data_IF_112908852399
#
_entry.id   IF_112908852399
#
_cell.length_a   1.000
_cell.length_b   1.000
_cell.length_c   1.000
_cell.angle_alpha   90.00
_cell.angle_beta   90.00
_cell.angle_gamma   90.00
#
_symmetry.space_group_name_H-M   'P 1'
#
loop_
_entity.id
_entity.type
_entity.pdbx_description
1 polymer ?
#
# COMPACT_ATOMS: atom_id res chain seq x y z
N UNK A 1 25.58 27.69 -50.84
CA UNK A 1 23.74 26.65 -50.16
C UNK A 1 24.13 25.63 -49.80
N UNK A 2 24.04 25.14 -49.02
CA UNK A 2 23.95 23.35 -48.57
C UNK A 2 22.28 23.26 -48.57
N UNK A 3 22.04 22.83 -49.10
CA UNK A 3 20.63 22.21 -48.67
C UNK A 3 20.25 21.69 -47.93
N UNK A 4 19.48 22.42 -46.97
CA UNK A 4 18.65 21.95 -46.19
C UNK A 4 17.51 20.86 -46.15
N UNK A 5 17.90 19.36 -45.97
CA UNK A 5 16.81 18.41 -46.38
C UNK A 5 15.50 18.47 -45.90
N UNK A 6 14.60 17.71 -46.42
CA UNK A 6 13.65 17.05 -46.31
C UNK A 6 13.33 17.01 -44.17
N UNK A 7 14.86 16.46 -43.74
CA UNK A 7 14.40 15.98 -42.68
C UNK A 7 14.16 17.21 -41.20
N UNK A 8 14.29 18.44 -41.86
CA UNK A 8 13.86 19.55 -40.80
C UNK A 8 12.49 19.78 -40.34
N UNK A 9 11.69 19.63 -41.53
CA UNK A 9 10.10 19.12 -41.02
C UNK A 9 9.53 18.09 -40.82
N UNK A 10 10.31 17.10 -40.80
CA UNK A 10 10.01 16.08 -40.54
C UNK A 10 10.26 15.97 -38.96
N UNK A 11 12.07 16.80 -38.49
CA UNK A 11 11.58 16.74 -36.89
C UNK A 11 10.99 17.52 -36.11
N UNK A 12 10.34 18.34 -36.61
CA UNK A 12 8.95 19.78 -35.99
C UNK A 12 7.83 19.22 -35.73
N UNK A 13 7.31 18.09 -36.86
CA UNK A 13 5.99 17.18 -36.94
C UNK A 13 6.49 16.20 -35.84
N UNK A 14 7.33 15.34 -36.16
CA UNK A 14 7.82 15.01 -35.03
C UNK A 14 8.14 14.99 -33.36
N UNK A 15 7.81 16.29 -33.00
CA UNK A 15 8.26 17.12 -31.41
C UNK A 15 6.86 17.31 -31.54
N UNK A 16 5.83 17.26 -32.03
CA UNK A 16 4.43 18.27 -32.04
C UNK A 16 3.76 16.50 -31.44
N UNK A 17 4.43 15.60 -32.02
CA UNK A 17 3.63 14.50 -32.52
C UNK A 17 3.84 13.26 -30.99
N UNK A 18 5.38 13.67 -30.46
CA UNK A 18 6.11 14.02 -28.89
C UNK A 18 4.75 14.32 -28.08
N UNK A 19 4.28 16.01 -28.25
CA UNK A 19 3.69 16.30 -27.05
C UNK A 19 2.28 15.06 -26.90
N UNK A 20 1.72 14.92 -27.94
CA UNK A 20 0.10 13.96 -28.01
C UNK A 20 0.54 12.90 -27.43
N UNK A 21 1.68 11.83 -27.45
CA UNK A 21 2.17 10.92 -27.27
C UNK A 21 2.27 11.18 -25.21
N UNK A 22 3.23 11.87 -25.36
CA UNK A 22 3.08 12.45 -23.91
C UNK A 22 2.48 12.67 -23.48
N UNK A 23 1.38 13.25 -23.52
CA UNK A 23 0.10 13.70 -23.06
C UNK A 23 -0.94 12.33 -22.62
N UNK A 24 -0.74 11.42 -23.59
CA UNK A 24 -1.62 10.31 -23.69
C UNK A 24 -0.95 8.74 -23.00
N UNK A 25 0.16 8.86 -22.61
CA UNK A 25 1.15 8.09 -21.95
C UNK A 25 0.92 8.91 -20.38
N UNK A 26 0.82 9.97 -19.92
CA UNK A 26 0.58 10.70 -18.32
C UNK A 26 -1.03 10.17 -18.34
N UNK A 27 -1.96 10.27 -19.10
CA UNK A 27 -3.39 10.13 -18.90
C UNK A 27 -3.37 8.83 -18.78
N UNK A 28 -2.65 7.68 -19.19
CA UNK A 28 -3.12 6.38 -19.32
C UNK A 28 -2.34 5.70 -17.49
N UNK A 29 -1.32 6.78 -17.38
CA UNK A 29 -0.65 6.51 -15.89
C UNK A 29 -1.35 7.00 -14.94
N UNK A 30 -1.75 8.40 -15.17
CA UNK A 30 -3.06 8.95 -14.20
C UNK A 30 -4.07 7.97 -14.08
N UNK A 31 -4.50 7.25 -14.73
CA UNK A 31 -5.61 6.15 -14.76
C UNK A 31 -5.41 4.95 -13.95
N UNK A 32 -4.01 4.76 -14.08
CA UNK A 32 -3.17 3.41 -13.23
C UNK A 32 -3.56 3.60 -11.99
N UNK A 33 -2.64 5.30 -11.72
CA UNK A 33 -2.65 5.90 -10.20
C UNK A 33 -3.98 5.78 -9.67
N UNK A 34 -4.98 6.10 -10.33
CA UNK A 34 -6.56 6.45 -9.84
C UNK A 34 -7.45 4.63 -9.64
N UNK A 35 -7.17 4.10 -10.56
CA UNK A 35 -7.18 2.31 -10.21
C UNK A 35 -6.71 1.79 -8.96
N UNK A 36 -5.69 1.98 -8.82
CA UNK A 36 -4.99 1.34 -7.67
C UNK A 36 -4.90 2.26 -6.39
N UNK A 37 -5.46 3.74 -6.63
CA UNK A 37 -6.10 4.12 -5.20
C UNK A 37 -7.32 3.81 -4.88
N UNK A 38 -8.36 3.17 -5.80
CA UNK A 38 -9.29 3.42 -5.78
C UNK A 38 -9.55 1.45 -4.85
N UNK A 39 -8.86 0.84 -5.27
CA UNK A 39 -8.56 -0.94 -4.91
C UNK A 39 -8.14 -0.60 -3.17
N UNK A 40 -7.42 0.36 -3.14
CA UNK A 40 -6.95 0.02 -1.85
C UNK A 40 -8.30 0.52 -0.95
N UNK A 41 -8.97 1.62 -1.49
CA UNK A 41 -9.63 2.53 -0.46
C UNK A 41 -10.66 1.31 -0.28
N UNK A 42 -11.14 0.84 -1.07
CA UNK A 42 -12.04 -0.31 -1.12
C UNK A 42 -12.09 -1.75 -0.12
N UNK A 43 -10.62 -1.73 -0.37
CA UNK A 43 -9.65 -2.63 0.78
C UNK A 43 -10.12 -2.22 2.01
N UNK A 44 -9.79 -1.49 2.49
CA UNK A 44 -9.96 -0.55 3.55
C UNK A 44 -11.32 -0.45 3.77
N UNK A 45 -11.98 0.02 3.21
CA UNK A 45 -13.86 0.57 3.76
C UNK A 45 -14.03 -1.02 4.36
N UNK A 46 -14.30 -2.00 3.35
CA UNK A 46 -14.36 -3.53 3.61
C UNK A 46 -13.70 -3.78 4.77
N UNK A 47 -12.77 -3.74 5.37
CA UNK A 47 -11.96 -4.50 6.38
C UNK A 47 -12.49 -3.31 7.75
N UNK A 48 -12.85 -2.14 7.55
CA UNK A 48 -13.60 -1.25 8.11
C UNK A 48 -15.15 -1.70 8.80
N UNK A 49 -15.64 -2.04 7.83
CA UNK A 49 -16.72 -2.52 8.21
C UNK A 49 -16.60 -3.59 8.80
N UNK A 50 -15.93 -4.68 8.65
CA UNK A 50 -15.89 -5.98 9.74
C UNK A 50 -15.49 -5.54 10.67
N UNK A 51 -14.59 -4.69 11.30
CA UNK A 51 -14.22 -4.36 12.32
C UNK A 51 -15.29 -3.76 12.45
N UNK A 52 -15.97 -2.82 12.24
CA UNK A 52 -17.04 -2.26 13.10
C UNK A 52 -18.12 -3.48 13.73
N UNK A 53 -18.58 -4.33 12.96
CA UNK A 53 -19.58 -5.82 13.40
C UNK A 53 -18.41 -6.10 14.61
N UNK A 54 -17.38 -6.69 14.20
CA UNK A 54 -17.01 -7.92 15.04
C UNK A 54 -16.88 -6.95 16.91
N UNK A 55 -16.65 -5.90 16.98
CA UNK A 55 -17.11 -3.94 18.12
C UNK A 55 -18.06 -4.71 18.72
N UNK A 56 -19.22 -5.35 17.70
CA UNK A 56 -20.56 -4.98 18.57
C UNK A 56 -21.10 -6.43 19.26
N UNK A 57 -20.38 -7.57 18.87
CA UNK A 57 -20.17 -8.84 19.42
C UNK A 57 -19.67 -9.16 20.88
N UNK A 58 -18.36 -8.15 20.94
CA UNK A 58 -17.47 -8.54 22.26
C UNK A 58 -17.30 -8.19 23.29
N UNK A 59 -18.27 -6.67 23.19
CA UNK A 59 -17.41 -5.69 24.10
C UNK A 59 -16.15 -5.23 24.10
N UNK A 60 -15.86 -3.85 24.04
CA UNK A 60 -15.05 -3.06 23.54
C UNK A 60 -13.38 -3.35 24.17
N UNK A 61 -12.86 -4.11 24.13
CA UNK A 61 -11.37 -4.23 24.52
C UNK A 61 -10.65 -4.21 23.71
N UNK A 62 -10.30 -2.99 23.94
CA UNK A 62 -9.39 -2.29 22.94
C UNK A 62 -7.53 -2.99 23.29
N UNK A 63 -7.81 -3.88 22.68
CA UNK A 63 -5.79 -4.45 22.92
C UNK A 63 -5.04 -3.84 21.67
N UNK A 64 -3.73 -3.98 22.46
CA UNK A 64 -2.86 -2.84 21.50
C UNK A 64 -2.88 -3.89 20.33
N UNK A 65 -2.80 -5.10 19.89
CA UNK A 65 -2.95 -5.68 18.86
C UNK A 65 -4.12 -5.08 17.59
N UNK A 66 -5.22 -4.50 18.56
CA UNK A 66 -6.55 -3.97 17.61
C UNK A 66 -5.83 -2.52 17.53
N UNK A 67 -5.34 -1.92 18.26
CA UNK A 67 -4.76 -0.75 17.59
C UNK A 67 -3.85 -0.29 16.59
N UNK A 68 -2.77 -1.68 16.34
CA UNK A 68 -1.94 -1.73 15.43
C UNK A 68 -2.58 -2.02 14.01
N UNK A 69 -3.62 -3.01 14.12
CA UNK A 69 -4.02 -3.28 13.36
C UNK A 69 -5.11 -2.47 12.30
N UNK A 70 -5.99 -1.00 13.82
CA UNK A 70 -6.57 0.20 13.05
C UNK A 70 -5.24 0.99 12.47
N UNK A 71 -4.03 1.45 12.72
CA UNK A 71 -2.88 2.09 12.74
C UNK A 71 -3.03 1.75 11.16
N UNK A 72 -2.91 0.04 10.59
CA UNK A 72 -1.92 -0.46 9.34
C UNK A 72 -3.04 0.22 8.43
N UNK A 73 -4.71 -0.02 8.64
CA UNK A 73 -5.48 0.18 7.83
C UNK A 73 -5.70 1.50 7.26
N UNK A 74 -5.29 2.37 8.56
CA UNK A 74 -5.50 4.39 8.63
C UNK A 74 -3.99 4.32 7.64
N UNK A 75 -2.69 4.00 7.36
CA UNK A 75 -1.99 3.90 6.69
C UNK A 75 -1.57 3.64 5.19
N UNK A 76 -2.64 2.57 5.04
CA UNK A 76 -3.00 1.82 3.68
C UNK A 76 -3.72 3.29 3.28
N UNK A 77 -4.52 3.68 3.97
CA UNK A 77 -6.10 4.92 3.54
C UNK A 77 -5.59 6.04 3.09
N UNK A 78 -4.02 6.22 3.77
CA UNK A 78 -3.02 7.28 3.28
C UNK A 78 -2.33 6.96 2.17
N UNK A 79 -2.23 6.10 1.66
CA UNK A 79 -1.29 6.05 0.91
C UNK A 79 -2.29 5.90 -0.63
N UNK A 80 -3.89 5.35 -0.43
CA UNK A 80 -4.88 5.54 -1.22
C UNK A 80 -4.89 6.66 -1.42
N UNK A 81 -5.19 7.84 -0.54
CA UNK A 81 -5.45 9.05 -0.98
C UNK A 81 -4.40 10.04 -1.56
N UNK A 82 -3.32 10.21 -1.14
CA UNK A 82 -1.84 10.19 -1.89
C UNK A 82 -2.24 9.57 -3.77
N UNK A 83 -2.15 8.32 -3.65
CA UNK A 83 -2.42 7.88 -4.99
C UNK A 83 -3.51 8.68 -6.01
N UNK A 84 -4.34 9.37 -5.68
CA UNK A 84 -5.70 9.69 -5.84
C UNK A 84 -5.01 10.95 -5.98
N UNK A 85 -4.27 11.86 -5.35
CA UNK A 85 -3.80 12.88 -5.53
C UNK A 85 -2.62 13.16 -6.98
N UNK A 86 -1.83 11.97 -6.62
CA UNK A 86 -1.05 11.92 -8.41
C UNK A 86 -1.71 11.64 -9.26
N UNK A 87 -2.85 10.93 -9.41
CA UNK A 87 -3.66 10.97 -10.53
C UNK A 87 -4.06 12.44 -11.08
N UNK A 88 -4.65 12.84 -9.69
CA UNK A 88 -5.27 14.02 -10.23
C UNK A 88 -4.65 14.81 -11.09
N UNK A 89 -3.16 15.35 -10.32
CA UNK A 89 -2.16 15.97 -10.80
C UNK A 89 -1.94 15.55 -12.66
N UNK A 90 -1.53 14.57 -12.68
CA UNK A 90 -0.90 13.84 -13.81
C UNK A 90 -1.72 14.27 -14.85
N UNK A 91 -3.31 14.17 -14.81
CA UNK A 91 -4.21 14.14 -15.70
C UNK A 91 -4.88 15.44 -15.39
N UNK A 92 -5.16 16.23 -15.09
CA UNK A 92 -5.78 17.70 -14.75
C UNK A 92 -4.30 18.91 -14.68
N UNK A 93 -3.32 18.10 -14.61
CA UNK A 93 -2.24 19.45 -14.61
C UNK A 93 -0.85 19.27 -15.64
N UNK A 94 -0.87 17.96 -15.43
CA UNK A 94 0.39 17.21 -16.63
C UNK A 94 -0.38 16.90 -17.95
N UNK A 95 -1.03 16.53 -18.97
CA UNK A 95 -1.34 15.76 -19.74
C UNK A 95 -2.30 17.05 -20.42
N UNK A 96 -3.74 17.27 -19.93
CA UNK A 96 -4.39 18.58 -20.11
C UNK A 96 -4.06 19.59 -20.42
N UNK A 97 -2.82 20.59 -19.61
CA UNK A 97 -2.36 21.77 -19.98
C UNK A 97 -1.34 21.33 -21.57
N UNK A 98 -0.54 20.35 -21.48
CA UNK A 98 0.33 19.67 -22.55
C UNK A 98 -0.35 20.23 -23.78
N UNK A 99 -1.70 19.25 -23.96
CA UNK A 99 -2.62 19.52 -25.27
C UNK A 99 -2.64 21.04 -25.32
N UNK A 100 -3.43 21.40 -24.65
CA UNK A 100 -3.53 22.94 -24.98
C UNK A 100 -3.09 23.83 -25.07
N UNK A 101 -1.58 23.99 -24.45
CA UNK A 101 -0.33 24.44 -24.52
C UNK A 101 0.33 24.63 -26.12
N UNK A 102 0.20 22.85 -26.47
CA UNK A 102 1.26 23.05 -27.94
C UNK A 102 0.18 22.96 -28.95
N UNK A 103 -1.11 22.70 -28.95
CA UNK A 103 -1.94 22.89 -30.32
C UNK A 103 -1.78 24.24 -30.99
N UNK A 104 -1.71 24.78 -30.53
CA UNK A 104 -1.41 26.30 -31.23
C UNK A 104 -0.28 26.36 -32.15
N UNK A 105 0.94 25.88 -31.53
CA UNK A 105 2.37 25.30 -32.38
C UNK A 105 2.22 24.95 -33.51
N UNK A 106 1.27 23.97 -33.42
CA UNK A 106 1.21 22.54 -34.27
C UNK A 106 0.84 23.40 -35.68
N UNK A 107 -0.43 24.06 -35.33
CA UNK A 107 -1.13 25.18 -36.36
C UNK A 107 -0.08 25.75 -36.80
N UNK A 108 0.84 26.58 -35.98
CA UNK A 108 1.67 27.26 -36.50
C UNK A 108 2.87 26.78 -37.37
N UNK A 109 3.37 25.84 -36.97
CA UNK A 109 4.48 25.10 -37.48
C UNK A 109 3.97 24.65 -39.25
N UNK A 110 2.70 24.57 -39.24
CA UNK A 110 2.08 23.70 -40.72
C UNK A 110 1.61 25.37 -40.91
N UNK A 111 1.41 26.48 -40.51
CA UNK A 111 1.60 27.26 -41.45
C UNK A 111 2.60 27.40 -42.22
N UNK A 112 4.04 27.24 -41.34
CA UNK A 112 5.73 27.71 -41.78
C UNK A 112 5.65 27.11 -42.64
N UNK A 113 5.70 25.80 -42.89
CA UNK A 113 5.75 24.67 -44.02
C UNK A 113 5.04 24.91 -45.05
N UNK A 114 3.70 25.70 -45.19
CA UNK A 114 2.26 26.05 -46.33
C UNK A 114 3.46 27.19 -46.84
N UNK A 115 3.99 28.01 -45.71
CA UNK A 115 4.37 29.14 -46.85
C UNK A 115 5.43 28.90 -47.59
N UNK A 116 6.33 28.15 -46.93
CA UNK A 116 7.66 27.71 -47.72
C UNK A 116 7.11 27.19 -49.12
N UNK A 117 6.22 26.08 -48.98
CA UNK A 117 6.08 25.80 -50.52
C UNK A 117 5.52 26.61 -51.31
N UNK A 118 4.30 27.71 -50.91
CA UNK A 118 4.12 28.74 -51.63
C UNK A 118 5.20 29.28 -52.09
N UNK A 119 6.37 29.82 -51.20
CA UNK A 119 7.48 30.92 -51.68
C UNK A 119 8.18 29.81 -52.99
N UNK A 120 8.92 28.19 -52.60
CA UNK A 120 9.09 27.49 -53.74
C UNK A 120 8.27 27.01 -54.79
N UNK A 121 6.82 27.39 -54.66
CA UNK A 121 6.52 27.57 -56.52
C UNK A 121 6.82 28.80 -56.89
N UNK A 122 7.12 29.81 -56.31
CA UNK A 122 6.80 31.02 -56.47
C UNK A 122 8.16 31.29 -57.67
N UNK A 123 9.34 30.71 -56.67
CA UNK A 123 10.60 30.62 -57.27
C UNK A 123 10.81 29.77 -58.63
N UNK A 124 10.01 28.79 -58.56
CA UNK A 124 9.90 27.58 -59.44
C UNK A 124 9.39 28.55 -61.01
N UNK A 125 8.32 29.08 -60.46
CA UNK A 125 7.32 29.96 -61.95
C UNK A 125 8.66 31.16 -62.43
N UNK A 126 9.57 31.54 -61.85
CA UNK A 126 10.27 32.48 -61.80
C UNK A 126 11.59 32.06 -62.50
N UNK A 127 11.89 30.66 -62.75
CA UNK A 127 12.78 30.23 -63.43
C UNK A 127 12.15 29.42 -64.81
N UNK A 128 11.02 28.85 -64.43
CA UNK A 128 10.08 28.64 -66.05
C UNK A 128 9.81 29.72 -66.99
N UNK A 129 9.46 31.09 -66.27
CA UNK A 129 9.90 32.27 -67.40
C UNK A 129 11.30 32.61 -67.78
N UNK A 130 12.17 32.02 -66.82
CA UNK A 130 13.86 32.39 -67.37
C UNK A 130 13.94 31.47 -68.27
N UNK A 131 13.69 30.00 -68.40
CA UNK A 131 13.93 29.24 -69.25
C UNK A 131 13.21 29.27 -70.42
N UNK A 132 12.31 29.91 -70.50
CA UNK A 132 11.05 30.26 -71.60
C UNK A 132 12.22 31.45 -72.46
N UNK A 133 12.17 32.73 -71.84
CA UNK A 133 12.91 33.84 -72.23
C UNK A 133 14.10 33.27 -73.24
N UNK A 134 14.73 32.02 -72.39
CA UNK A 134 16.58 32.09 -73.05
C UNK A 134 16.56 31.46 -74.23
N UNK A 135 15.18 30.09 -74.24
CA UNK A 135 14.72 29.38 -75.61
C UNK A 135 14.43 30.47 -76.55
N UNK A 136 13.47 31.34 -76.28
CA UNK A 136 12.98 32.54 -76.81
C UNK A 136 13.82 33.43 -77.97
N UNK A 137 15.48 33.86 -76.86
CA UNK A 137 16.52 34.37 -77.77
C UNK A 137 17.48 33.48 -78.76
N UNK A 138 17.49 32.32 -78.09
CA UNK A 138 18.17 31.03 -78.62
C UNK A 138 17.42 31.03 -80.59
N UNK A 139 16.26 30.55 -80.13
CA UNK A 139 15.06 30.58 -81.79
C UNK A 139 15.24 31.77 -82.23
N UNK A 140 15.12 33.55 -82.25
CA UNK A 140 15.58 34.65 -82.20
C UNK A 140 16.68 34.19 -83.12
N UNK A 141 18.53 33.99 -82.67
CA UNK A 141 19.40 34.30 -82.95
C UNK A 141 19.31 33.03 -83.96
N UNK A 142 19.02 31.86 -83.69
CA UNK A 142 18.90 30.93 -85.19
C UNK A 142 17.89 31.19 -86.59
N UNK A 143 16.71 32.39 -86.43
CA UNK A 143 15.95 32.93 -87.03
C UNK A 143 16.75 33.85 -87.72
N UNK A 144 17.64 34.63 -87.37
CA UNK A 144 18.26 35.84 -87.94
C UNK A 144 19.69 35.46 -88.45
N UNK A 145 19.85 34.20 -88.40
CA UNK A 145 21.54 34.03 -89.06
C UNK A 145 20.47 32.66 -90.03
N UNK A 146 19.63 32.04 -90.09
CA UNK A 146 19.21 31.70 -91.32
C UNK A 146 18.49 32.57 -92.08
N UNK A 147 18.00 33.37 -92.06
CA UNK A 147 17.67 34.70 -93.20
C UNK A 147 17.56 36.14 -92.17
N UNK A 148 19.10 36.52 -92.59
CA UNK A 148 19.70 37.67 -92.13
C UNK A 148 18.51 39.23 -92.84
N UNK A 149 17.89 40.17 -91.79
CA UNK A 149 16.95 41.23 -92.17
C UNK A 149 16.86 42.26 -91.06
N UNK A 150 16.31 43.33 -91.30
CA UNK A 150 15.93 44.33 -90.58
C UNK A 150 14.86 43.75 -89.28
N UNK A 151 13.88 43.28 -90.14
CA UNK A 151 12.77 42.76 -88.90
C UNK A 151 13.36 41.85 -87.94
N UNK A 152 13.91 40.37 -88.16
CA UNK A 152 14.87 39.63 -87.94
C UNK A 152 15.68 40.01 -86.59
N UNK A 153 16.43 41.25 -86.99
CA UNK A 153 17.56 41.69 -86.44
C UNK A 153 16.19 42.64 -84.78
N UNK A 154 15.73 42.91 -85.40
CA UNK A 154 15.07 44.00 -84.34
C UNK A 154 13.91 42.83 -83.38
N UNK A 155 13.95 41.57 -84.20
CA UNK A 155 13.03 40.69 -82.86
C UNK A 155 14.22 40.09 -82.13
N UNK A 156 15.48 39.37 -82.60
CA UNK A 156 16.78 38.82 -82.27
C UNK A 156 17.12 40.00 -81.04
N UNK A 157 16.85 41.45 -80.91
CA UNK A 157 17.51 42.62 -79.82
C UNK A 157 16.25 42.51 -78.99
N UNK A 158 15.45 42.39 -79.23
CA UNK A 158 14.02 42.51 -78.30
C UNK A 158 13.95 41.45 -77.35
N UNK A 159 14.03 40.22 -78.13
CA UNK A 159 14.61 38.61 -77.28
C UNK A 159 15.54 38.79 -76.25
N UNK A 160 16.77 39.34 -76.48
CA UNK A 160 18.05 39.39 -75.96
C UNK A 160 17.36 39.90 -75.12
N UNK A 161 17.23 41.23 -74.58
CA UNK A 161 16.52 42.71 -74.03
C UNK A 161 15.53 41.71 -72.90
N UNK A 162 14.33 41.31 -73.45
CA UNK A 162 13.78 40.40 -72.66
C UNK A 162 14.34 39.07 -71.78
N UNK A 163 15.41 38.40 -72.03
CA UNK A 163 16.06 37.36 -70.98
C UNK A 163 17.16 37.89 -70.45
N UNK A 164 17.65 39.31 -70.99
CA UNK A 164 18.49 39.81 -69.75
C UNK A 164 18.07 40.25 -68.81
N UNK A 165 16.68 40.99 -68.91
CA UNK A 165 15.95 41.69 -67.56
C UNK A 165 14.74 40.43 -66.95
N UNK A 166 14.79 39.43 -67.36
CA UNK A 166 14.35 38.16 -66.97
C UNK A 166 15.26 37.72 -66.01
N UNK A 167 16.45 37.62 -66.74
CA UNK A 167 17.94 37.03 -65.97
C UNK A 167 17.94 37.58 -64.61
N UNK A 168 18.15 38.76 -64.44
CA UNK A 168 17.99 40.02 -63.33
C UNK A 168 17.02 39.38 -62.35
N UNK A 169 15.82 39.75 -63.15
CA UNK A 169 14.85 39.65 -62.22
C UNK A 169 14.63 38.23 -61.58
N UNK A 170 15.25 37.38 -62.10
CA UNK A 170 14.88 35.60 -61.91
C UNK A 170 16.28 35.45 -60.39
N UNK A 171 17.47 35.95 -60.60
CA UNK A 171 18.48 36.25 -59.63
C UNK A 171 18.05 37.16 -58.31
N UNK A 172 17.66 38.41 -58.64
CA UNK A 172 17.19 38.67 -57.73
C UNK A 172 15.77 38.76 -56.72
N UNK A 173 15.21 37.37 -57.03
CA UNK A 173 14.18 36.80 -56.16
C UNK A 173 15.07 35.39 -55.60
N UNK A 174 15.69 34.79 -56.54
CA UNK A 174 16.77 33.72 -55.87
C UNK A 174 17.69 34.38 -54.60
N UNK A 175 17.96 35.63 -54.98
CA UNK A 175 18.90 36.34 -53.55
C UNK A 175 17.60 36.22 -52.59
N UNK A 176 17.09 36.85 -52.67
CA UNK A 176 16.22 37.46 -51.73
C UNK A 176 15.54 36.61 -51.29
N UNK A 177 15.52 35.53 -51.86
CA UNK A 177 15.04 34.19 -50.90
C UNK A 177 15.46 33.28 -50.68
N UNK A 178 16.86 33.44 -50.29
CA UNK A 178 18.14 32.64 -49.96
C UNK A 178 18.81 33.58 -48.68
N UNK A 179 18.41 35.46 -48.65
CA UNK A 179 19.50 35.79 -47.81
C UNK A 179 18.34 36.34 -46.71
N UNK A 180 17.22 36.14 -47.30
CA UNK A 180 16.07 37.21 -46.13
C UNK A 180 14.96 35.91 -45.93
N UNK A 181 14.05 35.56 -46.83
CA UNK A 181 12.94 34.77 -46.77
C UNK A 181 13.03 33.68 -46.22
N UNK A 182 13.92 32.81 -46.65
CA UNK A 182 14.23 31.45 -46.04
C UNK A 182 15.01 31.74 -44.87
N UNK A 183 16.04 32.21 -44.61
CA UNK A 183 16.23 32.49 -42.69
C UNK A 183 15.24 33.41 -41.82
N UNK A 184 14.03 33.94 -42.36
CA UNK A 184 12.80 34.40 -41.04
C UNK A 184 12.19 33.04 -41.27
N UNK A 185 12.05 32.31 -42.21
CA UNK A 185 11.33 31.22 -41.74
C UNK A 185 11.63 30.35 -41.21
N UNK A 186 13.25 30.23 -41.21
CA UNK A 186 14.14 29.49 -40.32
C UNK A 186 13.90 29.93 -38.32
N UNK A 187 13.70 31.07 -38.49
CA UNK A 187 14.04 32.10 -36.96
C UNK A 187 12.38 31.42 -36.32
N UNK A 188 11.66 31.75 -37.03
CA UNK A 188 9.92 30.89 -36.52
C UNK A 188 9.92 30.02 -36.45
N UNK A 189 10.57 29.12 -37.55
CA UNK A 189 10.32 27.38 -37.04
C UNK A 189 11.57 27.05 -35.42
N UNK A 190 12.84 27.89 -35.49
CA UNK A 190 13.32 27.71 -33.87
C UNK A 190 12.55 28.47 -32.95
N UNK A 191 11.90 29.24 -33.13
CA UNK A 191 11.20 29.93 -32.06
C UNK A 191 10.03 28.74 -31.51
N UNK A 192 9.16 28.41 -32.45
CA UNK A 192 8.39 27.49 -32.08
C UNK A 192 8.90 26.09 -31.38
N UNK A 193 10.20 26.11 -32.23
CA UNK A 193 10.90 24.62 -31.55
C UNK A 193 11.52 25.01 -30.08
N UNK A 194 11.92 25.78 -29.61
CA UNK A 194 11.92 26.17 -28.22
C UNK A 194 11.11 26.31 -27.29
N UNK A 195 9.80 26.57 -27.80
CA UNK A 195 8.66 26.81 -26.82
C UNK A 195 8.41 25.48 -26.58
N UNK A 196 7.96 24.80 -27.49
CA UNK A 196 7.90 23.08 -27.32
C UNK A 196 8.71 22.22 -26.19
N UNK A 197 9.97 22.72 -26.43
CA UNK A 197 11.09 22.03 -25.55
C UNK A 197 10.72 22.41 -24.00
N UNK A 198 10.75 23.85 -23.88
CA UNK A 198 10.49 24.40 -22.55
C UNK A 198 9.13 23.56 -22.11
N UNK A 199 8.04 24.12 -22.87
CA UNK A 199 6.61 23.47 -22.52
C UNK A 199 6.74 22.11 -21.74
N UNK A 200 7.41 20.97 -23.21
CA UNK A 200 7.58 19.36 -23.00
C UNK A 200 8.43 19.05 -21.58
N UNK A 201 9.70 19.97 -21.04
CA UNK A 201 10.35 20.22 -20.54
C UNK A 201 9.71 20.36 -19.16
N UNK A 202 9.41 21.16 -19.05
CA UNK A 202 7.94 21.63 -17.56
C UNK A 202 7.37 20.86 -17.34
N UNK A 203 6.03 20.02 -18.20
CA UNK A 203 5.65 19.56 -18.19
C UNK A 203 5.87 18.15 -17.48
N UNK A 204 7.22 17.41 -18.02
CA UNK A 204 7.76 16.49 -17.74
C UNK A 204 8.75 16.71 -16.41
N UNK A 205 9.12 17.68 -15.97
CA UNK A 205 9.32 17.92 -14.29
C UNK A 205 8.41 17.91 -13.26
N UNK A 206 7.80 18.82 -13.85
CA UNK A 206 6.18 18.54 -12.86
C UNK A 206 5.55 16.96 -12.89
N UNK A 207 5.04 16.41 -13.57
CA UNK A 207 5.03 14.52 -13.95
C UNK A 207 5.90 13.87 -12.62
N UNK A 208 7.27 14.39 -12.62
CA UNK A 208 8.45 13.45 -12.13
C UNK A 208 8.52 14.49 -10.68
N UNK A 209 8.14 15.62 -10.67
CA UNK A 209 8.09 16.34 -9.21
C UNK A 209 6.97 15.36 -8.44
N UNK A 210 5.91 15.24 -8.84
CA UNK A 210 4.58 14.44 -8.36
C UNK A 210 4.63 12.98 -8.14
N UNK A 211 5.62 12.60 -8.49
CA UNK A 211 5.84 11.25 -8.92
C UNK A 211 6.75 10.75 -7.63
N UNK A 212 7.84 11.70 -7.54
CA UNK A 212 8.90 11.64 -7.16
C UNK A 212 8.62 12.22 -5.56
N UNK A 213 7.61 12.62 -4.94
CA UNK A 213 7.34 12.73 -3.72
C UNK A 213 6.90 11.67 -2.99
N UNK A 214 6.63 10.47 -3.84
CA UNK A 214 6.76 9.13 -2.92
C UNK A 214 8.07 8.22 -3.30
N UNK A 215 8.71 8.31 -4.25
CA UNK A 215 10.12 7.57 -3.90
C UNK A 215 11.41 8.43 -3.07
N UNK A 216 11.42 7.53 -1.96
CA UNK A 216 13.01 7.90 -0.84
C UNK A 216 13.86 8.55 -1.77
N UNK A 217 13.93 9.47 -2.00
CA UNK A 217 15.18 9.85 -2.41
C UNK A 217 16.26 10.00 -1.43
N UNK A 218 17.07 9.53 -0.44
CA UNK A 218 17.67 9.52 -0.03
C UNK A 218 19.34 9.76 -0.35
N UNK A 219 19.39 9.33 -1.77
CA UNK A 219 20.51 9.61 -2.74
C UNK A 219 20.52 10.70 -3.24
N UNK A 220 19.45 11.92 -4.03
CA UNK A 220 19.96 12.97 -4.08
C UNK A 220 19.76 14.05 -2.81
N UNK A 221 19.27 13.66 -2.04
CA UNK A 221 19.36 14.53 -0.31
C UNK A 221 20.98 15.18 -0.29
N UNK A 222 21.74 13.80 -0.13
CA UNK A 222 23.40 14.23 0.02
C UNK A 222 23.92 14.64 -1.23
N UNK A 223 23.58 14.85 -2.48
CA UNK A 223 24.09 15.36 -3.48
C UNK A 223 23.45 16.71 -3.79
N UNK A 224 22.06 16.93 -3.38
CA UNK A 224 21.81 18.32 -3.03
C UNK A 224 22.27 19.49 -1.90
N UNK A 225 22.74 19.00 -1.01
CA UNK A 225 23.14 19.27 0.15
C UNK A 225 24.22 20.37 -0.29
N UNK A 226 24.93 19.91 -1.09
CA UNK A 226 25.95 20.34 -1.38
C UNK A 226 26.30 21.72 -2.29
N UNK A 227 24.74 22.17 -3.03
CA UNK A 227 24.37 23.22 -4.01
C UNK A 227 23.53 23.68 -3.53
N UNK A 228 23.93 24.72 -2.64
CA UNK A 228 22.64 25.75 -2.31
C UNK A 228 22.37 26.95 -3.34
N UNK A 229 21.14 26.96 -4.07
CA UNK A 229 20.63 28.01 -4.70
C UNK A 229 18.58 27.75 -4.13
N UNK A 230 18.89 29.02 -3.63
CA UNK A 230 17.54 29.90 -3.26
C UNK A 230 16.24 29.37 -4.15
N UNK A 231 16.35 29.02 -5.18
CA UNK A 231 15.16 28.60 -5.84
C UNK A 231 14.48 27.46 -5.85
N UNK A 232 14.41 26.43 -5.22
CA UNK A 232 14.51 25.26 -5.21
C UNK A 232 13.40 24.87 -4.10
N UNK A 233 12.20 25.45 -3.31
CA UNK A 233 11.53 25.57 -2.41
C UNK A 233 10.19 24.23 -2.98
N UNK A 234 9.79 24.15 -3.99
CA UNK A 234 8.92 22.87 -4.60
C UNK A 234 9.79 21.70 -4.42
N UNK A 235 10.90 21.15 -4.44
CA UNK A 235 11.89 19.96 -4.73
C UNK A 235 11.79 19.57 -3.02
N UNK A 236 11.67 20.67 -2.07
CA UNK A 236 11.54 19.37 -0.78
C UNK A 236 9.96 19.62 -0.59
N UNK A 237 9.28 20.13 -1.02
CA UNK A 237 8.15 19.52 -0.75
C UNK A 237 8.13 17.59 -0.96
N UNK A 238 8.35 17.26 -2.13
CA UNK A 238 8.24 16.21 -2.68
C UNK A 238 9.12 15.31 -1.93
N UNK A 239 10.43 15.75 -1.15
CA UNK A 239 10.87 14.66 -0.30
C UNK A 239 10.73 15.36 1.06
N UNK A 240 10.04 15.51 1.35
CA UNK A 240 8.84 15.61 2.68
C UNK A 240 7.79 14.68 2.62
N UNK A 241 7.65 14.74 1.51
CA UNK A 241 6.28 13.41 1.07
C UNK A 241 6.80 11.99 1.50
N UNK A 242 8.01 12.01 0.55
CA UNK A 242 8.54 10.54 0.37
C UNK A 242 8.98 10.09 1.86
N UNK A 243 9.31 11.27 2.77
CA UNK A 243 9.74 10.98 4.50
C UNK A 243 8.32 10.44 5.10
N UNK A 244 7.36 11.94 4.78
CA UNK A 244 6.40 11.18 5.70
C UNK A 244 5.66 9.60 5.77
N UNK A 245 5.56 9.40 4.34
CA UNK A 245 5.16 7.94 3.90
C UNK A 245 6.12 6.58 4.94
N UNK A 246 7.56 6.85 4.72
CA UNK A 246 8.20 6.34 5.51
C UNK A 246 8.51 6.35 7.28
N UNK A 247 8.22 7.52 7.86
CA UNK A 247 8.27 8.06 8.66
C UNK A 247 6.40 7.33 9.35
N UNK A 248 5.86 7.32 8.37
CA UNK A 248 4.20 6.07 8.77
C UNK A 248 4.65 5.49 9.08
N UNK A 249 5.10 4.67 8.25
CA UNK A 249 5.73 3.27 8.72
C UNK A 249 6.14 2.72 9.61
N UNK A 250 7.36 3.22 9.74
CA UNK A 250 8.02 3.70 11.08
C UNK A 250 7.37 3.26 12.43
N UNK A 251 6.38 4.50 12.12
CA UNK A 251 5.43 4.43 13.47
C UNK A 251 4.75 3.49 13.71
N UNK A 252 3.95 3.05 12.54
CA UNK A 252 3.42 1.32 12.57
C UNK A 252 4.35 0.73 13.28
N UNK A 253 5.57 0.37 12.65
CA UNK A 253 6.63 -0.72 13.21
C UNK A 253 6.97 -0.67 14.47
N UNK A 254 6.50 0.65 14.95
CA UNK A 254 6.83 1.01 16.67
C UNK A 254 5.89 0.62 17.36
N UNK A 255 4.80 0.79 16.66
CA UNK A 255 3.39 -0.11 17.54
C UNK A 255 3.44 -1.53 17.17
N UNK A 256 3.58 -2.21 16.83
CA UNK A 256 4.27 -3.31 16.82
C UNK A 256 4.60 -4.05 17.90
N UNK A 257 5.88 -3.39 17.90
CA UNK A 257 6.49 -3.60 18.73
C UNK A 257 6.30 -3.36 20.14
N UNK A 258 5.85 -2.04 20.28
CA UNK A 258 5.59 -2.07 21.40
C UNK A 258 4.20 -2.93 21.85
N UNK A 259 3.41 -3.54 21.15
CA UNK A 259 2.39 -4.61 21.61
C UNK A 259 2.79 -5.54 22.60
N UNK A 260 2.04 -5.71 23.69
CA UNK A 260 2.20 -6.70 25.16
C UNK A 260 1.22 -7.32 25.00
N UNK A 261 1.36 -8.92 24.65
CA UNK A 261 0.42 -9.36 25.15
C UNK A 261 -0.29 -9.94 26.74
N UNK A 262 0.69 -9.63 27.49
CA UNK A 262 0.61 -9.67 29.67
C UNK A 262 -0.18 -8.64 29.45
N UNK A 263 -0.12 -7.38 28.84
CA UNK A 263 -1.33 -5.62 29.16
C UNK A 263 -2.12 -6.42 28.59
N UNK A 264 -2.51 -6.69 27.36
CA UNK A 264 -3.56 -7.29 26.55
C UNK A 264 -4.71 -8.16 27.51
N UNK A 265 -4.08 -9.19 28.28
CA UNK A 265 -4.66 -9.58 28.67
C UNK A 265 -5.50 -9.67 30.09
N UNK A 266 -4.75 -8.57 31.00
CA UNK A 266 -5.05 -7.56 31.60
C UNK A 266 -6.25 -7.33 31.60
N UNK A 267 -6.49 -6.61 30.08
CA UNK A 267 -7.51 -5.49 29.79
C UNK A 267 -8.78 -6.50 29.59
N UNK A 268 -8.39 -8.10 28.63
CA UNK A 268 -9.54 -9.11 28.75
C UNK A 268 -10.37 -9.11 30.02
N UNK A 269 -9.35 -9.44 30.85
CA UNK A 269 -9.99 -10.33 32.43
C UNK A 269 -10.23 -8.84 32.81
N UNK A 270 -10.14 -7.84 32.84
CA UNK A 270 -10.73 -6.69 33.40
C UNK A 270 -12.05 -6.21 32.23
N UNK A 271 -12.42 -6.78 30.93
CA UNK A 271 -13.54 -6.68 29.77
C UNK A 271 -14.48 -7.46 30.57
N UNK A 272 -14.34 -8.82 30.82
CA UNK A 272 -14.84 -10.09 31.68
C UNK A 272 -15.45 -10.33 32.81
N UNK A 273 -14.51 -9.60 33.40
CA UNK A 273 -15.22 -9.57 35.31
C UNK A 273 -16.48 -8.58 35.27
N UNK A 274 -17.62 -9.26 35.76
CA UNK A 274 -18.62 -8.25 36.51
C UNK A 274 -18.29 -7.05 36.93
N UNK A 275 -18.34 -5.81 36.70
CA UNK A 275 -18.33 -4.82 37.65
C UNK A 275 -18.67 -4.96 38.84
N UNK A 276 -17.73 -5.38 39.63
CA UNK A 276 -17.36 -5.41 41.13
C UNK A 276 -17.15 -7.14 41.29
N UNK A 277 -17.07 -7.48 40.59
CA UNK A 277 -16.50 -9.30 41.08
C UNK A 277 -15.23 -9.21 42.12
N UNK A 278 -15.23 -8.96 43.25
CA UNK A 278 -13.66 -9.69 43.74
C UNK A 278 -13.46 -10.91 43.49
N UNK A 279 -11.99 -11.23 43.88
CA UNK A 279 -11.94 -12.82 43.33
C UNK A 279 -13.30 -13.41 44.40
N UNK A 280 -13.76 -14.17 44.05
CA UNK A 280 -14.89 -15.37 44.80
C UNK A 280 -13.93 -16.35 45.88
N UNK A 281 -14.20 -16.12 47.18
CA UNK A 281 -13.69 -16.47 47.94
C UNK A 281 -13.87 -17.96 47.90
N UNK A 282 -13.16 -19.08 48.41
CA UNK A 282 -13.38 -19.89 48.22
C UNK A 282 -14.07 -20.43 49.36
N UNK A 283 -15.17 -21.10 48.86
CA UNK A 283 -16.41 -21.79 49.88
C UNK A 283 -16.11 -23.12 49.74
N UNK A 284 -16.15 -22.68 51.74
CA UNK A 284 -15.87 -24.02 51.89
C UNK A 284 -17.08 -24.72 52.99
N UNK A 285 -17.43 -26.07 52.93
CA UNK A 285 -18.63 -26.46 53.38
C UNK A 285 -17.88 -27.15 54.63
N UNK A 286 -19.17 -26.54 55.41
CA UNK A 286 -18.57 -27.21 57.18
C UNK A 286 -19.55 -28.08 57.43
N UNK A 287 -18.83 -29.20 58.44
CA UNK A 287 -19.88 -30.58 59.39
C UNK A 287 -21.05 -29.96 59.96
N UNK A 288 -22.64 -30.51 59.53
CA UNK A 288 -23.63 -29.90 59.91
C UNK A 288 -24.51 -31.24 60.70
N UNK A 289 -24.21 -30.78 62.12
CA UNK A 289 -24.98 -32.68 63.02
C UNK A 289 -26.82 -32.35 62.56
N UNK A 290 -27.07 -33.68 62.64
CA UNK A 290 -28.23 -34.15 62.43
C UNK A 290 -29.50 -32.78 63.50
N UNK A 291 -30.70 -31.95 62.92
CA UNK A 291 -31.21 -31.28 63.54
C UNK A 291 -32.17 -32.41 64.58
N UNK A 292 -32.15 -32.37 66.01
CA UNK A 292 -33.04 -32.83 66.55
C UNK A 292 -34.36 -32.09 67.04
N UNK A 293 -35.44 -32.55 66.34
CA UNK A 293 -36.67 -31.80 66.84
C UNK A 293 -37.21 -31.06 68.11
N UNK A 294 -37.52 -30.45 67.69
CA UNK A 294 -38.65 -29.40 68.99
C UNK A 294 -38.97 -30.59 69.74
N UNK A 295 -38.70 -30.57 71.41
CA UNK A 295 -40.10 -32.06 72.19
C UNK A 295 -41.08 -30.53 71.96
N UNK A 296 -42.44 -31.66 71.39
CA UNK A 296 -43.87 -31.12 71.55
C UNK A 296 -44.10 -30.51 73.04
N UNK A 297 -44.45 -29.26 73.11
CA UNK A 297 -44.75 -29.13 74.46
C UNK A 297 -45.46 -29.32 75.42
N UNK A 298 -46.43 -30.10 75.00
CA UNK A 298 -47.53 -30.56 75.21
C UNK A 298 -48.24 -31.81 75.12
N UNK A 299 -47.14 -33.00 75.31
CA UNK A 299 -47.05 -34.08 75.32
C UNK A 299 -47.14 -34.62 76.81
N UNK A 300 -48.14 -35.00 77.50
CA UNK A 300 -47.98 -35.54 79.04
C UNK A 300 -47.76 -36.93 79.28
N UNK A 301 -46.11 -37.42 79.46
CA UNK A 301 -45.99 -38.69 79.74
C UNK A 301 -44.66 -39.63 78.55
N UNK A 302 -44.22 -38.83 78.37
CA UNK A 302 -42.79 -39.77 77.64
C UNK A 302 -41.63 -38.35 78.12
N UNK A 303 -41.19 -39.23 79.84
CA UNK A 303 -39.96 -39.36 79.91
C UNK A 303 -38.96 -40.51 79.41
N UNK A 304 -38.95 -40.21 77.71
CA UNK A 304 -37.45 -40.66 76.95
C UNK A 304 -36.43 -40.23 77.91
N UNK A 305 -36.20 -40.52 79.20
CA UNK A 305 -35.14 -40.46 80.00
C UNK A 305 -33.45 -40.64 79.25
N UNK A 306 -33.40 -39.41 78.41
CA UNK A 306 -31.59 -38.98 78.18
C UNK A 306 -31.01 -40.28 78.00
N UNK A 307 -31.49 -41.64 77.73
CA UNK A 307 -30.48 -43.18 77.64
C UNK A 307 -30.57 -43.64 76.33
N UNK A 308 -31.25 -42.88 75.35
CA UNK A 308 -31.97 -43.77 73.85
C UNK A 308 -31.20 -43.04 72.67
N UNK A 309 -31.03 -41.41 73.13
CA UNK A 309 -29.96 -41.09 72.23
C UNK A 309 -29.23 -41.17 71.65
N UNK A 310 -28.77 -40.93 70.21
CA UNK A 310 -27.63 -41.25 69.79
C UNK A 310 -26.19 -40.11 70.60
N UNK A 311 -25.32 -40.57 70.70
CA UNK A 311 -24.21 -39.60 70.80
C UNK A 311 -23.70 -38.26 69.72
N UNK A 312 -23.76 -37.16 70.16
CA UNK A 312 -24.18 -35.88 69.26
C UNK A 312 -22.31 -36.34 68.63
N UNK A 313 -22.81 -36.60 67.26
CA UNK A 313 -20.90 -36.56 66.63
C UNK A 313 -20.87 -35.27 65.95
N UNK A 314 -18.95 -35.46 66.19
CA UNK A 314 -18.72 -34.32 65.54
C UNK A 314 -18.01 -34.36 64.66
N UNK A 315 -17.04 -33.02 63.73
CA UNK A 315 -16.38 -33.44 62.84
C UNK A 315 -14.88 -34.14 62.55
N UNK A 316 -15.17 -35.30 63.68
CA UNK A 316 -14.24 -36.83 63.49
C UNK A 316 -14.35 -38.28 63.46
N UNK A 317 -13.77 -38.84 62.71
CA UNK A 317 -14.11 -40.03 62.76
C UNK A 317 -14.56 -41.03 64.52
N UNK A 318 -15.09 -41.90 64.15
CA UNK A 318 -15.81 -42.16 65.14
C UNK A 318 -14.91 -43.73 65.00
N UNK A 319 -14.12 -44.38 66.18
CA UNK A 319 -13.27 -45.02 66.58
C UNK A 319 -13.52 -46.69 67.43
N UNK A 320 -14.97 -46.56 67.87
CA UNK A 320 -15.19 -47.66 68.29
C UNK A 320 -14.96 -49.09 68.18
N UNK A 321 -14.75 -50.35 69.43
CA UNK A 321 -14.88 -51.44 69.20
C UNK A 321 -15.32 -52.10 67.33
N UNK A 322 -16.50 -51.66 67.49
CA UNK A 322 -17.22 -52.27 66.17
C UNK A 322 -16.69 -51.64 65.11
N UNK A 323 -16.43 -49.75 65.21
CA UNK A 323 -15.93 -48.85 63.88
C UNK A 323 -14.69 -49.03 63.35
N UNK A 324 -14.01 -49.47 64.24
CA UNK A 324 -12.05 -49.84 64.14
C UNK A 324 -11.61 -50.68 63.28
N UNK A 325 -12.28 -51.41 63.15
CA UNK A 325 -11.87 -52.55 62.04
C UNK A 325 -11.99 -52.20 60.83
N UNK A 326 -13.08 -51.25 60.46
CA UNK A 326 -13.86 -51.03 59.06
C UNK A 326 -13.03 -49.54 59.02
N UNK A 327 -12.98 -48.83 59.73
CA UNK A 327 -12.06 -47.53 59.85
C UNK A 327 -10.35 -47.73 59.45
N UNK A 328 -10.03 -49.10 59.70
CA UNK A 328 -8.97 -49.22 59.66
C UNK A 328 -8.44 -49.72 58.09
N UNK A 329 -9.57 -50.45 57.86
CA UNK A 329 -9.09 -51.08 56.44
C UNK A 329 -9.77 -50.10 55.92
N UNK A 330 -10.15 -49.24 55.42
CA UNK A 330 -10.60 -48.12 54.72
C UNK A 330 -9.58 -47.29 54.94
N UNK A 331 -8.45 -46.73 55.74
CA UNK A 331 -7.79 -45.88 55.59
C UNK A 331 -6.41 -46.41 54.88
N UNK A 332 -6.54 -48.02 54.86
CA UNK A 332 -5.07 -48.67 54.52
C UNK A 332 -5.49 -48.34 52.71
N UNK A 333 -7.13 -49.23 52.33
CA UNK A 333 -7.29 -48.44 51.02
C UNK A 333 -7.28 -47.23 50.05
N UNK A 334 -7.51 -46.40 51.05
CA UNK A 334 -7.16 -44.93 50.88
C UNK A 334 -5.66 -44.80 50.66
N UNK A 335 -5.09 -45.18 51.53
CA UNK A 335 -3.29 -45.23 51.58
C UNK A 335 -2.96 -45.82 50.02
N UNK A 336 -3.14 -46.70 50.08
CA UNK A 336 -2.92 -47.21 48.44
C UNK A 336 -3.64 -46.79 47.13
N UNK A 337 -4.56 -46.04 47.66
CA UNK A 337 -5.54 -45.82 46.16
C UNK A 337 -4.46 -43.92 46.08
N UNK A 338 -4.05 -43.49 47.60
CA UNK A 338 -3.22 -42.30 47.17
C UNK A 338 -2.11 -42.53 46.80
N UNK A 339 -1.43 -43.86 46.98
CA UNK A 339 0.11 -44.08 46.56
C UNK A 339 -0.18 -44.50 44.70
N UNK A 340 -1.27 -45.02 44.08
CA UNK A 340 -2.04 -45.02 42.74
C UNK A 340 -1.66 -43.75 42.23
N UNK A 341 -3.19 -42.84 42.75
CA UNK A 341 -2.76 -41.15 42.37
C UNK A 341 -1.57 -40.59 42.30
N UNK A 342 -0.53 -40.84 42.90
CA UNK A 342 0.68 -40.23 43.11
C UNK A 342 1.33 -40.69 41.66
N UNK A 343 1.45 -42.06 41.88
CA UNK A 343 2.41 -42.68 40.46
C UNK A 343 1.45 -42.24 39.23
N UNK A 344 0.33 -41.56 38.96
CA UNK A 344 -0.20 -41.79 37.67
C UNK A 344 -0.24 -40.11 37.92
N UNK A 345 -0.14 -39.57 38.69
CA UNK A 345 0.29 -37.80 38.65
C UNK A 345 1.89 -37.51 37.96
N UNK A 346 2.52 -38.21 38.43
CA UNK A 346 3.88 -38.42 38.17
C UNK A 346 3.98 -38.61 36.03
N UNK A 347 3.47 -39.91 36.41
CA UNK A 347 3.05 -40.52 34.79
C UNK A 347 2.78 -39.45 33.95
N UNK A 348 1.51 -38.86 34.38
CA UNK A 348 0.50 -37.87 33.60
C UNK A 348 2.22 -36.61 33.38
N UNK A 349 2.86 -36.50 34.40
CA UNK A 349 3.49 -34.93 34.16
C UNK A 349 4.65 -35.31 33.14
N UNK A 350 5.49 -36.55 33.28
CA UNK A 350 6.42 -37.11 32.04
C UNK A 350 5.58 -36.78 31.02
N UNK A 351 4.88 -37.97 30.54
CA UNK A 351 3.83 -37.43 29.67
C UNK A 351 3.75 -35.97 28.83
N UNK A 352 3.30 -35.37 29.82
CA UNK A 352 3.14 -33.72 29.63
C UNK A 352 4.56 -32.95 28.91
N UNK A 353 5.41 -33.44 29.74
CA UNK A 353 6.67 -32.78 29.03
C UNK A 353 7.33 -33.26 28.51
N UNK A 354 7.25 -34.67 27.72
CA UNK A 354 7.33 -35.28 26.61
C UNK A 354 6.40 -34.63 25.10
N UNK A 355 5.23 -34.62 25.55
CA UNK A 355 4.35 -33.97 24.81
C UNK A 355 4.58 -32.25 24.41
N UNK A 356 5.43 -31.03 25.25
CA UNK A 356 5.84 -30.63 25.13
C UNK A 356 6.89 -30.23 24.67
N UNK A 357 8.24 -30.93 24.62
CA UNK A 357 9.32 -30.78 24.01
C UNK A 357 9.06 -31.23 22.45
N UNK A 358 7.89 -32.29 22.07
CA UNK A 358 7.25 -32.56 21.29
C UNK A 358 7.20 -31.31 19.87
N UNK A 359 6.01 -30.92 20.59
CA UNK A 359 5.49 -29.49 20.38
C UNK A 359 6.66 -28.01 20.19
N UNK A 360 7.18 -27.71 20.95
CA UNK A 360 8.34 -27.17 20.99
C UNK A 360 9.13 -27.21 19.69
N UNK A 361 9.73 -29.05 19.68
CA UNK A 361 10.13 -28.99 17.83
C UNK A 361 9.42 -28.73 16.68
N UNK A 362 8.51 -29.13 17.06
CA UNK A 362 7.35 -28.95 15.47
C UNK A 362 7.01 -27.30 15.45
N UNK A 363 7.17 -26.83 16.14
CA UNK A 363 6.91 -24.96 16.10
C UNK A 363 8.43 -24.48 15.76
N UNK A 364 9.68 -24.82 16.28
CA UNK A 364 10.89 -24.60 15.57
C UNK A 364 10.72 -25.06 13.88
N UNK A 365 10.39 -26.32 13.92
CA UNK A 365 10.57 -27.04 12.73
C UNK A 365 9.46 -26.18 11.57
N UNK A 366 8.40 -25.51 12.09
CA UNK A 366 7.40 -24.66 11.46
C UNK A 366 6.77 -25.47 10.88
N UNK A 367 6.10 -26.82 11.74
CA UNK A 367 5.31 -27.82 11.21
C UNK A 367 4.01 -27.67 12.02
N UNK A 368 3.33 -26.70 11.80
CA UNK A 368 2.04 -26.30 12.23
C UNK A 368 0.86 -26.93 12.49
N UNK A 369 0.78 -27.94 11.53
CA UNK A 369 -0.56 -28.91 11.91
C UNK A 369 -0.24 -29.83 13.04
N UNK A 370 0.59 -30.23 12.58
CA UNK A 370 1.49 -31.23 14.27
C UNK A 370 1.39 -30.59 15.56
N UNK A 371 1.65 -29.85 15.27
CA UNK A 371 2.12 -28.73 16.77
C UNK A 371 0.37 -28.61 17.06
N UNK A 372 -0.73 -28.56 16.30
CA UNK A 372 -1.74 -28.03 16.52
C UNK A 372 -2.54 -29.50 17.09
N UNK A 373 -2.26 -30.71 16.41
CA UNK A 373 -2.45 -31.88 16.76
C UNK A 373 -2.27 -32.23 18.15
N UNK A 374 -0.59 -32.22 18.45
CA UNK A 374 0.17 -32.09 19.48
C UNK A 374 -0.78 -31.16 20.99
N UNK A 375 -1.21 -30.01 20.54
CA UNK A 375 -1.91 -29.06 21.38
C UNK A 375 -3.16 -29.50 21.77
N UNK A 376 -4.10 -30.59 21.30
CA UNK A 376 -5.52 -30.91 21.62
C UNK A 376 -4.49 -32.22 22.78
N UNK A 377 -3.82 -33.38 22.50
CA UNK A 377 -3.08 -34.17 23.29
C UNK A 377 -2.56 -33.33 24.51
N UNK A 378 -1.87 -32.56 24.48
CA UNK A 378 -1.77 -31.70 26.06
C UNK A 378 -2.52 -31.10 26.40
N UNK A 379 -3.64 -30.80 25.86
CA UNK A 379 -4.70 -29.97 26.62
C UNK A 379 -5.78 -31.33 27.53
N UNK A 380 -5.39 -32.40 27.17
CA UNK A 380 -6.36 -33.41 27.25
C UNK A 380 -5.35 -33.85 28.44
N UNK A 381 -3.97 -34.29 28.90
CA UNK A 381 -3.24 -34.60 29.16
C UNK A 381 -3.06 -33.68 30.72
N UNK A 382 -3.48 -32.67 30.15
CA UNK A 382 -3.56 -31.42 31.42
C UNK A 382 -4.52 -31.38 32.28
N UNK A 383 -6.08 -31.65 31.60
CA UNK A 383 -7.16 -32.30 32.36
C UNK A 383 -6.86 -33.26 33.06
N UNK A 384 -6.62 -34.72 32.41
CA UNK A 384 -6.36 -35.77 33.67
C UNK A 384 -5.29 -35.46 34.53
N UNK A 385 -4.46 -34.71 34.27
CA UNK A 385 -3.36 -34.16 35.48
C UNK A 385 -3.98 -33.67 36.40
N UNK A 386 -5.16 -32.40 36.17
CA UNK A 386 -5.60 -31.93 37.39
C UNK A 386 -6.77 -32.97 38.28
N UNK A 387 -7.89 -33.94 36.90
CA UNK A 387 -8.96 -34.33 38.04
C UNK A 387 -8.26 -35.18 38.79
N UNK A 388 -7.02 -35.82 38.06
CA UNK A 388 -5.84 -36.89 39.69
C UNK A 388 -5.34 -36.57 40.47
N UNK A 389 -4.90 -34.77 40.67
CA UNK A 389 -4.13 -34.32 41.28
C UNK A 389 -5.51 -33.65 42.71
N UNK A 390 -6.45 -33.23 41.90
CA UNK A 390 -7.85 -32.92 43.28
C UNK A 390 -8.25 -34.29 43.36
N UNK A 391 -8.13 -35.63 43.22
CA UNK A 391 -9.00 -36.60 43.68
C UNK A 391 -7.43 -37.25 44.96
N UNK A 392 -6.13 -37.24 44.03
CA UNK A 392 -5.17 -37.03 45.28
C UNK A 392 -5.35 -36.11 46.47
N UNK A 393 -5.68 -35.20 46.21
CA UNK A 393 -6.12 -33.83 47.00
C UNK A 393 -7.12 -34.21 48.02
N UNK A 394 -8.03 -34.67 47.62
CA UNK A 394 -9.55 -35.32 48.75
C UNK A 394 -9.10 -36.98 49.12
N UNK A 395 -8.29 -37.25 48.78
CA UNK A 395 -7.84 -39.14 49.17
C UNK A 395 -6.65 -38.57 50.45
N UNK A 396 -5.93 -37.92 50.40
CA UNK A 396 -4.95 -37.07 50.93
C UNK A 396 -5.53 -36.28 52.10
N UNK A 397 -6.86 -35.79 51.99
CA UNK A 397 -7.22 -34.76 53.30
C UNK A 397 -8.37 -36.19 53.94
N UNK A 398 -8.85 -37.49 53.39
CA UNK A 398 -9.63 -38.29 53.86
C UNK A 398 -8.27 -39.23 55.10
N UNK A 399 -7.38 -39.61 54.33
CA UNK A 399 -6.79 -40.20 55.30
C UNK A 399 -6.20 -39.16 56.31
N UNK A 400 -5.83 -38.08 56.25
CA UNK A 400 -5.52 -36.81 57.46
C UNK A 400 -6.77 -36.79 58.53
N UNK A 401 -7.73 -36.94 58.33
CA UNK A 401 -9.05 -36.79 59.06
C UNK A 401 -7.98 -38.12 60.26
N UNK A 402 -7.99 -39.00 59.35
CA UNK A 402 -8.16 -40.15 60.05
C UNK A 402 -6.76 -40.64 60.76
N UNK A 403 -6.18 -39.57 60.90
CA UNK A 403 -4.24 -40.11 61.59
C UNK A 403 -4.47 -38.99 62.16
N UNK A 404 -5.90 -38.00 62.98
CA UNK A 404 -5.77 -36.91 63.92
C UNK A 404 -6.21 -37.29 65.32
N UNK A 405 -5.62 -38.70 65.18
CA UNK A 405 -5.71 -39.07 67.48
C UNK A 405 -4.40 -40.19 67.17
#
# INVERSE_FOLDING_TARGET
MENFPATSSKCISHRTLRSVAVSDFTTELSQLYERHAEELQMLVAGYRKRNAELRKDRGACQTSLFQTWDILLQEVEKDSQAHSDIASVLGRQVARPLLEKTFHRKIQSRKVFGTREAYEQFVAKAEEKLVKARQDYKNAYMSYMASPNTAALATYFDAHNAYVTQLHATNGILEHFGTETLPSLMQELEDIYADLCATLTDAALQGAEVISSRVSIRALAEELWSELRYDRLPRLAGVLQAQEQQRRYDGLAAACRSASAQADIVQVVKSLAPQGAHPHPVVRRHFSAPHVPPPDADAPGNDLSNTMLPPALKNELVTDRLASIQVRVQLESLRKEGQDLELQCKQLTDALDTLHRMQQRSLESSLFNKANELQDEISVKKYDLRVAQMQLASVRAQVSVGRAR
#
